data_IF_028078708252
#
_entry.id   IF_028078708252
#
_cell.length_a   1.000
_cell.length_b   1.000
_cell.length_c   1.000
_cell.angle_alpha   90.00
_cell.angle_beta   90.00
_cell.angle_gamma   90.00
#
_symmetry.space_group_name_H-M   'P 1'
#
loop_
_entity.id
_entity.type
_entity.pdbx_description
1 polymer ?
#
# COMPACT_ATOMS: atom_id res chain seq x y z
N UNK A 1 -12.34 2.87 -18.76
CA UNK A 1 -13.46 1.66 -18.03
C UNK A 1 -12.93 0.83 -17.45
N UNK A 2 -11.84 1.82 -16.27
CA UNK A 2 -11.33 0.83 -15.30
C UNK A 2 -11.53 1.59 -13.51
N UNK A 3 -11.36 0.72 -12.93
CA UNK A 3 -11.41 1.10 -11.42
C UNK A 3 -12.61 0.88 -10.66
N UNK A 4 -13.83 0.82 -10.51
CA UNK A 4 -15.12 0.22 -9.93
C UNK A 4 -14.61 -0.81 -8.86
N UNK A 5 -14.36 -2.13 -9.54
CA UNK A 5 -14.32 -3.36 -9.12
C UNK A 5 -13.06 -3.66 -7.90
N UNK A 6 -11.83 -2.32 -8.09
CA UNK A 6 -10.51 -2.27 -7.37
C UNK A 6 -10.92 -1.78 -5.98
N UNK A 7 -11.68 -0.52 -6.15
CA UNK A 7 -12.08 -0.09 -5.01
C UNK A 7 -13.31 -0.89 -4.23
N UNK A 8 -13.89 -1.41 -4.51
CA UNK A 8 -15.28 -1.91 -4.30
C UNK A 8 -14.94 -3.43 -3.37
N UNK A 9 -13.51 -4.14 -3.93
CA UNK A 9 -12.90 -5.04 -3.60
C UNK A 9 -11.84 -4.26 -2.38
N UNK A 10 -11.95 -3.14 -2.35
CA UNK A 10 -10.47 -2.78 -1.02
C UNK A 10 -11.70 -1.79 0.04
N UNK A 11 -12.86 -1.22 -0.12
CA UNK A 11 -13.86 -1.29 0.68
C UNK A 11 -14.66 -2.42 1.50
N UNK A 12 -14.41 -3.45 0.86
CA UNK A 12 -14.93 -4.87 1.53
C UNK A 12 -13.91 -5.78 2.83
N UNK A 13 -12.19 -5.42 1.89
CA UNK A 13 -11.50 -5.82 2.66
C UNK A 13 -11.22 -4.67 3.67
N UNK A 14 -11.50 -3.36 3.98
CA UNK A 14 -11.51 -2.78 5.13
C UNK A 14 -12.84 -2.98 5.99
N UNK A 15 -14.05 -3.07 5.49
CA UNK A 15 -14.95 -3.51 6.34
C UNK A 15 -14.77 -4.72 7.81
N UNK A 16 -14.03 -5.69 6.42
CA UNK A 16 -13.31 -7.25 7.13
C UNK A 16 -12.77 -7.00 8.67
N UNK A 17 -11.86 -6.17 8.64
CA UNK A 17 -10.10 -6.07 9.03
C UNK A 17 -10.16 -5.16 9.93
N UNK A 18 -11.16 -3.52 9.60
CA UNK A 18 -11.40 -2.25 9.97
C UNK A 18 -10.49 -1.50 10.02
N UNK A 19 -10.34 -0.48 10.53
CA UNK A 19 -9.46 0.71 10.73
C UNK A 19 -7.65 0.57 10.42
N UNK A 20 -7.00 0.88 10.09
CA UNK A 20 -5.43 0.84 10.10
C UNK A 20 -5.03 0.71 8.54
N UNK A 21 -3.84 1.01 9.17
CA UNK A 21 -2.70 0.39 7.31
C UNK A 21 -2.66 -0.98 7.69
N UNK A 22 -2.68 -1.25 6.10
CA UNK A 22 -2.22 -3.11 5.68
C UNK A 22 -0.99 -2.71 4.66
N UNK A 23 -0.39 -3.96 4.25
CA UNK A 23 0.38 -4.12 3.02
C UNK A 23 -0.56 -4.71 2.05
N UNK A 24 0.32 -3.83 0.75
CA UNK A 24 0.10 -3.74 -0.24
C UNK A 24 0.68 -5.10 -0.93
N UNK A 25 0.63 -6.15 -1.61
CA UNK A 25 1.55 -6.77 -2.07
C UNK A 25 2.15 -6.41 -3.40
N UNK A 26 1.09 -5.43 -4.49
CA UNK A 26 1.89 -4.72 -5.58
C UNK A 26 2.76 -4.31 -5.75
N UNK A 27 3.06 -3.38 -4.51
CA UNK A 27 4.14 -2.19 -4.60
C UNK A 27 4.60 -2.38 -3.19
N UNK A 28 6.02 -2.38 -2.94
CA UNK A 28 6.78 -2.11 -1.49
C UNK A 28 6.35 -0.49 -1.08
N UNK A 29 6.45 0.27 -1.98
CA UNK A 29 6.37 1.82 -1.85
C UNK A 29 4.80 2.30 -1.43
N UNK A 30 3.91 1.55 -1.49
CA UNK A 30 2.02 1.37 -1.48
C UNK A 30 2.00 0.75 0.40
N UNK A 31 0.73 1.17 0.28
CA UNK A 31 -0.34 0.42 1.32
C UNK A 31 -1.86 0.90 1.42
N UNK A 32 -2.27 -0.46 1.70
CA UNK A 32 -3.80 -0.06 1.99
C UNK A 32 -4.01 0.74 2.87
N UNK A 33 -4.43 1.86 3.01
CA UNK A 33 -5.22 2.91 4.51
C UNK A 33 -7.04 2.47 4.43
N UNK A 34 -7.16 2.05 5.68
CA UNK A 34 -8.68 1.92 5.93
C UNK A 34 -9.26 2.64 6.89
N UNK A 35 -10.44 3.34 6.88
CA UNK A 35 -10.70 3.91 7.72
C UNK A 35 -12.62 4.46 7.54
N UNK A 36 -12.81 3.65 8.48
CA UNK A 36 -15.10 4.02 8.56
C UNK A 36 -15.40 2.85 7.36
N UNK A 37 -15.33 1.77 7.25
CA UNK A 37 -15.10 0.91 6.04
C UNK A 37 -14.78 0.98 4.65
N UNK A 38 -14.39 2.33 4.32
CA UNK A 38 -13.55 2.85 2.90
C UNK A 38 -11.87 2.39 3.00
N UNK A 39 -11.43 2.14 2.14
CA UNK A 39 -10.30 1.67 1.86
C UNK A 39 -9.71 2.67 0.40
N UNK A 40 -7.92 3.03 0.94
CA UNK A 40 -7.66 4.15 -0.23
C UNK A 40 -6.16 3.36 0.07
N UNK A 41 -5.48 3.23 -1.47
CA UNK A 41 -4.99 2.71 -2.26
C UNK A 41 -3.71 3.83 -2.13
N UNK A 42 -2.38 3.78 -0.62
CA UNK A 42 -1.77 5.21 -0.48
C UNK A 42 -0.30 5.03 -1.07
N UNK A 43 0.46 5.58 -1.33
CA UNK A 43 2.10 5.62 -1.57
C UNK A 43 2.48 6.62 0.08
N UNK A 44 3.85 5.52 0.08
CA UNK A 44 4.24 6.06 1.21
C UNK A 44 4.83 7.73 0.38
N UNK A 45 5.10 8.08 1.44
CA UNK A 45 5.78 9.98 1.27
C UNK A 45 7.57 9.83 1.05
N UNK A 46 7.73 10.46 -0.02
CA UNK A 46 9.38 10.12 -0.91
C UNK A 46 9.45 8.91 -0.92
N UNK A 47 10.67 8.28 -0.64
CA UNK A 47 11.40 7.16 -0.81
C UNK A 47 11.06 6.21 0.59
N UNK A 48 10.32 6.48 1.12
CA UNK A 48 9.81 5.33 2.07
C UNK A 48 8.88 4.24 1.38
N UNK A 49 9.07 3.42 2.63
CA UNK A 49 8.97 1.92 2.13
C UNK A 49 7.92 1.36 2.89
N UNK A 50 6.60 0.50 3.14
CA UNK A 50 6.14 0.35 3.91
C UNK A 50 6.57 -0.81 4.75
N UNK A 51 6.76 -0.72 6.25
CA UNK A 51 7.35 -1.99 6.52
C UNK A 51 5.86 -2.65 7.10
N UNK A 52 6.26 -4.17 7.22
CA UNK A 52 5.05 -5.19 7.58
C UNK A 52 4.93 -5.68 8.67
N UNK A 53 5.95 -5.23 9.42
CA UNK A 53 6.17 -5.93 11.40
C UNK A 53 5.05 -4.09 12.30
N UNK A 54 5.61 -2.70 11.25
CA UNK A 54 5.79 -1.56 12.27
C UNK A 54 4.13 -1.28 11.59
N UNK A 55 3.69 -1.55 10.11
CA UNK A 55 2.85 -1.03 9.25
C UNK A 55 2.63 0.78 9.17
N UNK A 56 3.64 0.73 8.63
CA UNK A 56 3.93 2.67 8.62
C UNK A 56 5.05 2.42 7.78
N UNK A 57 5.13 3.79 6.99
CA UNK A 57 6.50 3.98 6.29
C UNK A 57 7.62 4.41 6.68
N UNK A 58 8.46 3.34 6.67
CA UNK A 58 9.53 3.86 7.15
C UNK A 58 10.97 3.91 6.20
N UNK A 59 12.50 4.61 6.46
CA UNK A 59 13.25 3.80 5.58
C UNK A 59 13.69 2.85 4.95
N UNK A 60 14.01 3.04 3.44
CA UNK A 60 14.14 1.51 2.88
C UNK A 60 15.34 0.59 4.09
N UNK A 61 16.21 1.19 4.37
CA UNK A 61 17.50 0.66 5.57
C UNK A 61 16.60 -0.30 6.39
N UNK A 62 15.95 -0.19 7.06
CA UNK A 62 14.83 -0.72 8.17
C UNK A 62 13.85 -1.50 7.52
N UNK A 63 13.84 -1.48 6.52
CA UNK A 63 12.10 -2.37 5.97
C UNK A 63 12.55 -3.83 5.10
N UNK A 64 11.18 -4.39 5.32
CA UNK A 64 11.26 -5.38 4.48
C UNK A 64 10.69 -6.12 3.62
N UNK A 65 11.36 -5.61 2.50
CA UNK A 65 9.71 -5.64 1.03
C UNK A 65 9.54 -7.10 1.05
N UNK A 66 10.27 -8.07 1.10
CA UNK A 66 10.16 -9.14 0.57
C UNK A 66 10.22 -9.63 -1.02
N UNK A 67 8.96 -9.89 -1.55
CA UNK A 67 8.53 -10.05 -2.81
C UNK A 67 8.31 -8.50 -3.71
N UNK A 68 7.92 -7.75 -2.53
CA UNK A 68 7.02 -6.32 -3.06
C UNK A 68 8.18 -5.77 -3.63
N UNK A 69 7.44 -5.70 -5.00
CA UNK A 69 8.44 -4.99 -5.84
C UNK A 69 8.43 -3.07 -5.32
N UNK A 70 9.95 -2.41 -5.19
CA UNK A 70 9.77 -1.12 -4.85
C UNK A 70 9.67 -0.14 -6.47
N UNK A 71 8.35 0.08 -6.80
CA UNK A 71 8.17 0.74 -7.87
C UNK A 71 8.90 2.42 -7.56
N UNK A 72 10.14 1.97 -8.08
CA UNK A 72 10.65 3.23 -7.80
C UNK A 72 9.95 4.62 -8.75
N UNK A 73 9.45 5.83 -8.21
CA UNK A 73 8.78 6.91 -8.70
C UNK A 73 9.28 7.37 -9.74
N UNK A 74 9.02 6.96 -10.96
CA UNK A 74 9.97 7.27 -12.38
C UNK A 74 10.64 5.93 -13.31
N UNK A 75 10.27 5.04 -12.84
CA UNK A 75 10.45 3.61 -14.03
C UNK A 75 9.29 4.04 -15.09
N UNK A 76 9.42 5.60 -15.87
CA UNK A 76 9.48 5.44 -17.33
C UNK A 76 10.82 4.53 -18.23
N UNK A 77 10.28 3.16 -18.67
CA UNK A 77 10.77 2.43 -19.56
C UNK A 77 11.30 3.37 -20.73
N UNK A 78 12.44 3.58 -20.56
CA UNK A 78 13.23 3.49 -21.99
C UNK A 78 14.66 3.33 -22.00
#
# INVERSE_FOLDING_TARGET
>A
MRSSAIILSLNQFCVKNGDGNYVFQGSCSRFYSCANGFGWLQDCPGDLLFDTELMECVWHEKVQCGDRPVEARGSSDN
#
